data_IF_425525746049
#
_entry.id   IF_425525746049
#
_cell.length_a   1.000
_cell.length_b   1.000
_cell.length_c   1.000
_cell.angle_alpha   90.00
_cell.angle_beta   90.00
_cell.angle_gamma   90.00
#
_symmetry.space_group_name_H-M   'P 1'
#
loop_
_entity.id
_entity.type
_entity.pdbx_description
1 polymer ?
#
# COMPACT_ATOMS: atom_id res chain seq x y z
N UNK A 1 3.05 -4.17 -3.70
CA UNK A 1 3.99 -4.97 -4.77
C UNK A 1 3.44 -6.37 -4.91
N UNK A 2 3.90 -7.02 -6.25
CA UNK A 2 3.45 -8.85 -6.06
C UNK A 2 5.27 -8.97 -5.92
N UNK A 3 5.28 -10.29 -5.09
CA UNK A 3 5.97 -11.08 -4.93
C UNK A 3 5.95 -12.48 -4.92
N UNK A 4 7.17 -13.37 -5.78
CA UNK A 4 7.46 -15.06 -5.34
C UNK A 4 8.71 -15.07 -4.89
N UNK A 5 8.44 -16.15 -4.12
CA UNK A 5 9.65 -16.75 -3.51
C UNK A 5 10.59 -15.46 -2.40
N UNK A 6 10.19 -14.47 -2.13
CA UNK A 6 10.97 -13.31 -1.53
C UNK A 6 11.53 -12.00 -2.92
N UNK A 7 11.33 -12.61 -3.69
CA UNK A 7 11.76 -11.34 -5.21
C UNK A 7 10.30 -10.49 -5.48
N UNK A 8 10.60 -9.52 -5.87
CA UNK A 8 9.42 -8.63 -6.17
C UNK A 8 9.35 -8.71 -7.96
N UNK A 9 8.47 -8.91 -8.16
CA UNK A 9 7.96 -9.34 -9.34
C UNK A 9 7.59 -8.06 -10.20
N UNK A 10 6.55 -7.11 -9.75
CA UNK A 10 6.36 -5.93 -9.92
C UNK A 10 5.31 -5.46 -8.90
N UNK A 11 5.06 -3.63 -9.21
CA UNK A 11 4.39 -2.93 -8.81
C UNK A 11 3.36 -2.73 -8.66
N UNK A 12 2.06 -3.17 -8.17
CA UNK A 12 0.83 -3.12 -8.40
C UNK A 12 -0.24 -1.76 -8.76
N UNK A 13 0.18 -1.00 -7.35
CA UNK A 13 -0.05 0.75 -7.01
C UNK A 13 1.11 1.13 -6.28
N UNK A 14 1.40 2.48 -6.81
CA UNK A 14 2.40 3.22 -6.04
C UNK A 14 1.80 4.84 -5.87
N UNK A 15 1.42 5.39 -4.79
CA UNK A 15 1.23 6.45 -4.54
C UNK A 15 2.79 6.92 -3.63
N UNK A 16 3.54 7.88 -4.08
CA UNK A 16 4.50 8.82 -3.26
C UNK A 16 4.08 9.94 -2.74
N UNK A 17 3.02 10.24 -3.38
CA UNK A 17 2.32 11.71 -2.95
C UNK A 17 1.04 11.17 -1.69
N UNK A 18 0.73 10.50 -1.42
CA UNK A 18 -0.58 10.51 -0.87
C UNK A 18 -1.14 11.23 -0.10
N UNK A 19 -2.47 11.90 -0.20
CA UNK A 19 -3.22 12.93 0.38
C UNK A 19 -4.47 12.31 1.19
N UNK A 20 -4.35 11.50 2.55
CA UNK A 20 -5.46 11.18 3.20
C UNK A 20 -6.72 11.57 2.94
N UNK A 21 -6.70 12.88 2.92
CA UNK A 21 -8.29 13.76 2.18
C UNK A 21 -8.34 13.00 1.01
N UNK A 22 -8.03 12.71 -0.01
CA UNK A 22 -8.37 12.10 -1.29
C UNK A 22 -8.12 11.17 -1.86
N UNK A 23 -9.21 10.03 -1.41
CA UNK A 23 -9.09 8.77 -1.75
C UNK A 23 -10.27 8.64 -2.79
N UNK A 24 -9.81 7.72 -3.83
CA UNK A 24 -10.04 7.66 -4.84
C UNK A 24 -9.76 6.02 -5.67
N UNK A 25 -10.96 5.11 -6.30
CA UNK A 25 -10.48 4.55 -7.20
C UNK A 25 -9.83 5.33 -8.41
N UNK A 26 -8.44 3.88 -8.80
CA UNK A 26 -7.94 4.62 -10.02
C UNK A 26 -7.41 2.94 -10.50
N UNK A 27 -8.15 3.36 -12.02
CA UNK A 27 -7.76 2.03 -13.15
C UNK A 27 -6.38 1.58 -12.76
N UNK A 28 -6.15 0.23 -12.74
CA UNK A 28 -4.67 -0.43 -12.92
C UNK A 28 -4.28 0.04 -14.21
N UNK A 29 -2.78 0.43 -15.01
CA UNK A 29 -2.09 0.70 -15.99
C UNK A 29 -2.57 -0.73 -16.99
N UNK A 30 -2.56 -1.68 -15.85
CA UNK A 30 -2.40 -3.38 -16.65
C UNK A 30 -3.27 -4.29 -16.15
N UNK A 31 -4.07 -5.04 -16.72
CA UNK A 31 -4.28 -6.40 -16.29
C UNK A 31 -3.38 -7.21 -14.86
N UNK A 32 -3.52 -7.44 -13.78
CA UNK A 32 -2.34 -7.90 -13.52
C UNK A 32 -2.84 -9.45 -13.13
N UNK A 33 -2.51 -10.64 -13.23
CA UNK A 33 -3.05 -11.92 -13.16
C UNK A 33 -2.22 -12.42 -11.78
N UNK A 34 -2.90 -12.57 -10.60
CA UNK A 34 -2.25 -13.30 -9.27
C UNK A 34 -2.43 -14.85 -9.19
N UNK A 35 -1.20 -15.25 -9.11
CA UNK A 35 -1.11 -16.99 -8.61
C UNK A 35 -1.13 -17.48 -7.71
N UNK A 36 -1.50 -18.75 -6.60
CA UNK A 36 -1.54 -18.92 -5.65
C UNK A 36 -0.43 -18.91 -4.93
N UNK A 37 0.78 -18.54 -6.04
CA UNK A 37 2.10 -18.98 -5.75
C UNK A 37 2.91 -17.32 -5.45
N UNK A 38 1.94 -16.28 -5.70
CA UNK A 38 2.16 -14.57 -5.60
C UNK A 38 1.60 -14.16 -4.09
N UNK A 39 2.75 -13.86 -3.61
CA UNK A 39 2.45 -12.87 -2.34
C UNK A 39 1.82 -11.35 -2.38
N UNK A 40 0.89 -10.87 -1.97
CA UNK A 40 0.56 -9.31 -2.32
C UNK A 40 1.18 -8.52 -1.13
N UNK A 41 2.37 -7.85 -1.44
CA UNK A 41 2.48 -7.01 -0.34
C UNK A 41 1.90 -5.45 0.00
N UNK A 42 1.60 -4.87 0.95
CA UNK A 42 0.90 -3.59 1.10
C UNK A 42 2.06 -2.86 2.07
N UNK A 43 2.71 -1.87 1.77
CA UNK A 43 3.45 -1.10 2.27
C UNK A 43 3.23 0.26 2.18
N UNK A 44 2.97 1.26 3.80
CA UNK A 44 2.34 2.78 4.22
C UNK A 44 3.88 3.58 4.73
N UNK A 45 3.65 4.81 4.69
CA UNK A 45 4.60 5.44 5.04
C UNK A 45 3.56 6.66 6.00
N UNK A 46 4.32 6.60 6.77
CA UNK A 46 3.61 7.77 7.75
C UNK A 46 4.65 8.80 8.43
N UNK A 47 4.01 10.11 8.63
CA UNK A 47 4.67 10.93 9.37
C UNK A 47 3.89 11.23 10.26
N UNK A 48 5.07 11.39 11.47
CA UNK A 48 4.04 11.63 13.22
C UNK A 48 4.88 12.73 13.42
N UNK A 49 6.13 13.57 13.01
CA UNK A 49 6.55 14.78 13.45
C UNK A 49 5.49 16.09 14.41
N UNK A 50 4.17 16.13 14.10
CA UNK A 50 3.44 16.88 14.38
C UNK A 50 2.28 16.25 16.17
N UNK A 51 2.64 14.63 15.91
CA UNK A 51 2.34 13.87 16.95
C UNK A 51 3.22 14.36 18.16
N UNK A 52 2.51 14.91 19.18
CA UNK A 52 3.37 14.63 20.77
C UNK A 52 3.06 13.25 21.84
N UNK A 53 2.85 12.28 20.64
CA UNK A 53 2.68 11.03 21.61
C UNK A 53 2.44 9.79 20.49
N UNK A 54 2.48 8.52 20.78
CA UNK A 54 2.63 7.28 19.84
C UNK A 54 1.40 7.23 19.17
N UNK A 55 1.48 7.63 17.85
CA UNK A 55 -0.43 6.63 17.27
C UNK A 55 0.05 5.21 17.09
N UNK A 56 -1.08 4.44 17.67
CA UNK A 56 -1.59 3.41 17.25
C UNK A 56 -2.48 3.01 16.33
N UNK A 57 -1.98 1.94 15.70
CA UNK A 57 -3.52 1.41 14.42
C UNK A 57 -4.25 1.01 15.29
N UNK A 58 -5.56 2.13 14.77
CA UNK A 58 -6.66 1.47 15.62
C UNK A 58 -8.22 1.43 14.55
N UNK A 59 -9.25 0.83 14.62
CA UNK A 59 -10.85 1.12 14.12
C UNK A 59 -11.28 1.89 14.98
N UNK A 60 -11.73 3.35 14.76
CA UNK A 60 -12.56 4.67 15.17
C UNK A 60 -14.37 3.92 14.25
N UNK A 61 -15.08 2.75 14.83
CA UNK A 61 -16.02 2.88 14.48
C UNK A 61 -16.71 3.88 15.04
#
# INVERSE_FOLDING_TARGET
VCRRNAEQLRIISEDNKYDFRLQEIQDMKEILIIKPEIEILVECNFQTLDQSGVTFVSLFF
#
